data_IF_252038582387
#
_entry.id   IF_252038582387
#
_cell.length_a   1.000
_cell.length_b   1.000
_cell.length_c   1.000
_cell.angle_alpha   90.00
_cell.angle_beta   90.00
_cell.angle_gamma   90.00
#
_symmetry.space_group_name_H-M   'P 1'
#
loop_
_entity.id
_entity.type
_entity.pdbx_description
1 polymer ?
#
# COMPACT_ATOMS: atom_id res chain seq x y z
N UNK A 1 12.92 -54.50 -57.73
CA UNK A 1 12.18 -54.23 -56.53
C UNK A 1 13.10 -53.71 -55.53
N UNK A 2 13.65 -52.70 -55.52
CA UNK A 2 14.65 -51.90 -54.39
C UNK A 2 14.46 -50.45 -54.39
N UNK A 3 14.45 -49.68 -55.09
CA UNK A 3 14.28 -48.61 -55.30
C UNK A 3 13.26 -48.00 -54.82
N UNK A 4 12.09 -48.25 -55.42
CA UNK A 4 10.91 -47.81 -54.76
C UNK A 4 10.37 -47.81 -53.17
N UNK A 5 11.10 -48.59 -52.45
CA UNK A 5 11.28 -48.93 -50.91
C UNK A 5 11.50 -47.88 -50.43
N UNK A 6 12.71 -47.05 -50.49
CA UNK A 6 13.66 -46.55 -49.85
C UNK A 6 13.21 -44.90 -49.96
N UNK A 7 12.57 -44.39 -51.14
CA UNK A 7 11.59 -43.10 -51.67
C UNK A 7 10.76 -42.93 -50.23
N UNK A 8 10.15 -44.35 -50.02
CA UNK A 8 8.86 -44.03 -48.93
C UNK A 8 8.87 -43.61 -47.82
N UNK A 9 10.12 -44.49 -47.19
CA UNK A 9 10.47 -44.92 -46.09
C UNK A 9 11.37 -43.42 -46.00
N UNK A 10 12.07 -42.62 -46.73
CA UNK A 10 12.53 -40.74 -46.57
C UNK A 10 11.72 -39.97 -46.41
N UNK A 11 10.20 -40.24 -47.17
CA UNK A 11 9.25 -39.05 -47.00
C UNK A 11 8.32 -38.98 -45.67
N UNK A 12 8.18 -40.86 -45.87
CA UNK A 12 7.57 -40.73 -44.21
C UNK A 12 8.25 -40.18 -42.45
N UNK A 13 9.69 -40.35 -42.95
CA UNK A 13 10.53 -39.71 -41.91
C UNK A 13 10.77 -38.60 -41.45
N UNK A 14 11.13 -37.89 -42.72
CA UNK A 14 10.79 -36.18 -42.99
C UNK A 14 9.94 -35.43 -42.51
N UNK A 15 8.36 -36.17 -42.81
CA UNK A 15 7.30 -35.69 -42.37
C UNK A 15 6.86 -35.90 -41.05
N UNK A 16 7.28 -36.98 -40.85
CA UNK A 16 7.14 -36.93 -38.69
C UNK A 16 8.45 -36.23 -38.47
N UNK A 17 9.51 -35.62 -38.65
CA UNK A 17 10.41 -34.75 -37.84
C UNK A 17 9.56 -33.21 -38.00
N UNK A 18 8.57 -32.75 -39.27
CA UNK A 18 7.36 -31.49 -39.32
C UNK A 18 6.85 -31.49 -38.40
N UNK A 19 6.53 -32.63 -38.22
CA UNK A 19 4.69 -32.29 -37.06
C UNK A 19 5.71 -32.83 -35.49
N UNK A 20 6.86 -32.48 -35.03
CA UNK A 20 7.36 -32.58 -33.91
C UNK A 20 7.31 -31.26 -33.15
N UNK A 21 7.47 -30.34 -34.12
CA UNK A 21 8.13 -28.84 -33.67
C UNK A 21 6.45 -28.09 -33.33
N UNK A 22 5.62 -28.75 -33.07
CA UNK A 22 4.37 -28.12 -32.58
C UNK A 22 3.78 -28.36 -31.63
N UNK A 23 4.76 -29.14 -30.33
CA UNK A 23 4.54 -28.55 -28.96
C UNK A 23 4.67 -27.31 -28.69
N UNK A 24 3.22 -26.91 -29.17
CA UNK A 24 2.43 -25.40 -28.42
C UNK A 24 2.86 -25.34 -27.56
N UNK A 25 3.76 -25.11 -26.58
CA UNK A 25 3.59 -24.24 -24.93
C UNK A 25 2.14 -23.92 -24.74
N UNK A 26 1.42 -24.63 -24.34
CA UNK A 26 0.29 -24.11 -23.96
C UNK A 26 0.56 -23.27 -22.96
N UNK A 27 1.27 -21.73 -22.77
CA UNK A 27 1.04 -20.62 -22.14
C UNK A 27 -0.79 -21.08 -21.31
N UNK A 28 -0.72 -21.43 -20.31
CA UNK A 28 -1.65 -21.40 -19.72
C UNK A 28 -2.32 -19.64 -19.24
N UNK A 29 -3.05 -19.42 -20.21
CA UNK A 29 -3.38 -17.88 -20.33
C UNK A 29 -3.65 -17.49 -18.78
N UNK A 30 -2.76 -16.53 -18.27
CA UNK A 30 -2.70 -16.46 -16.88
C UNK A 30 -4.49 -15.55 -16.69
N UNK A 31 -4.95 -15.96 -16.38
CA UNK A 31 -6.66 -15.37 -15.44
C UNK A 31 -6.15 -14.55 -14.49
N UNK A 32 -5.77 -13.15 -15.07
CA UNK A 32 -5.85 -11.67 -14.55
C UNK A 32 -7.15 -11.32 -13.79
N UNK A 33 -8.05 -11.69 -14.15
CA UNK A 33 -9.01 -11.47 -12.72
C UNK A 33 -8.85 -12.12 -11.79
N UNK A 34 -8.35 -13.50 -11.68
CA UNK A 34 -8.27 -14.43 -10.74
C UNK A 34 -7.38 -13.91 -9.85
N UNK A 35 -5.62 -14.02 -10.78
CA UNK A 35 -4.35 -13.06 -9.79
C UNK A 35 -5.35 -12.06 -9.08
N UNK A 36 -5.99 -11.15 -9.40
CA UNK A 36 -6.34 -9.85 -9.23
C UNK A 36 -7.36 -10.25 -7.64
N UNK A 37 -8.12 -11.16 -7.76
CA UNK A 37 -8.90 -11.48 -6.81
C UNK A 37 -8.17 -12.22 -5.82
N UNK A 38 -7.62 -13.10 -6.13
CA UNK A 38 -6.73 -14.10 -5.07
C UNK A 38 -5.52 -13.45 -4.34
N UNK A 39 -4.92 -12.11 -4.91
CA UNK A 39 -3.83 -11.05 -4.42
C UNK A 39 -4.58 -10.33 -3.62
N UNK A 40 -5.79 -9.54 -4.04
CA UNK A 40 -6.73 -8.70 -3.30
C UNK A 40 -7.15 -9.76 -2.07
N UNK A 41 -7.56 -10.74 -2.16
CA UNK A 41 -7.82 -11.95 -1.09
C UNK A 41 -7.18 -12.17 0.00
N UNK A 42 -5.91 -12.27 -0.38
CA UNK A 42 -4.23 -12.12 0.44
C UNK A 42 -4.59 -11.26 1.34
N UNK A 43 -4.60 -10.05 0.68
CA UNK A 43 -4.03 -8.73 1.49
C UNK A 43 -5.39 -8.22 2.43
N UNK A 44 -6.96 -8.64 2.24
CA UNK A 44 -8.20 -7.99 2.52
C UNK A 44 -7.75 -8.94 4.13
N UNK A 45 -8.03 -8.26 4.99
CA UNK A 45 -8.70 -8.48 6.71
C UNK A 45 -10.09 -8.62 7.01
N UNK A 46 -10.98 -9.06 7.18
CA UNK A 46 -11.87 -9.38 7.91
C UNK A 46 -12.58 -9.55 9.10
N UNK A 47 -13.33 -8.81 9.68
CA UNK A 47 -13.78 -9.32 11.17
C UNK A 47 -15.29 -9.12 11.54
N UNK A 48 -16.26 -10.04 11.98
CA UNK A 48 -17.41 -9.90 11.90
C UNK A 48 -17.86 -9.39 13.91
N UNK A 49 -18.27 -8.41 14.29
CA UNK A 49 -18.77 -8.25 15.33
C UNK A 49 -20.22 -9.01 15.99
N UNK A 50 -20.23 -10.20 16.47
CA UNK A 50 -21.31 -10.70 16.58
C UNK A 50 -22.19 -10.76 15.11
N UNK A 51 -23.33 -10.55 15.40
CA UNK A 51 -24.92 -10.27 13.75
C UNK A 51 -24.87 -8.87 13.65
N UNK A 52 -24.60 -7.77 14.55
CA UNK A 52 -24.42 -6.76 14.18
C UNK A 52 -23.39 -5.93 12.93
N UNK A 53 -22.66 -6.66 12.80
CA UNK A 53 -21.47 -5.48 11.83
C UNK A 53 -20.22 -6.17 11.13
N UNK A 54 -19.63 -6.12 10.32
CA UNK A 54 -18.41 -6.38 9.93
C UNK A 54 -17.55 -5.25 8.99
N UNK A 55 -16.47 -5.46 9.83
CA UNK A 55 -15.35 -4.44 9.17
C UNK A 55 -14.34 -5.09 8.52
N UNK A 56 -13.99 -5.00 6.87
CA UNK A 56 -13.11 -5.20 6.02
C UNK A 56 -11.93 -4.10 5.41
N UNK A 57 -10.76 -4.92 5.35
CA UNK A 57 -9.57 -3.71 4.77
C UNK A 57 -9.16 -4.41 3.94
N UNK A 58 -8.72 -3.88 2.97
CA UNK A 58 -7.66 -4.54 1.70
C UNK A 58 -6.18 -3.16 1.80
N UNK A 59 -5.57 -3.95 2.05
CA UNK A 59 -4.06 -3.42 2.28
C UNK A 59 -3.56 -2.90 0.80
N UNK A 60 -3.52 -1.40 0.10
CA UNK A 60 -3.30 -1.14 -1.19
C UNK A 60 -1.87 -1.58 -1.34
N UNK A 61 -0.89 -2.51 -0.82
CA UNK A 61 0.42 -2.78 -1.22
C UNK A 61 1.33 -2.99 -2.99
N UNK A 62 2.07 -3.34 -2.92
CA UNK A 62 2.76 -3.29 -4.04
C UNK A 62 2.04 -4.59 -5.23
N UNK A 63 1.97 -5.36 -4.14
CA UNK A 63 1.35 -7.07 -5.00
C UNK A 63 0.17 -6.41 -5.75
N UNK A 64 -0.55 -5.86 -4.59
CA UNK A 64 -2.29 -5.80 -5.10
C UNK A 64 -2.18 -4.81 -6.10
N UNK A 65 -1.46 -3.38 -6.39
CA UNK A 65 -1.28 -2.64 -7.19
C UNK A 65 -1.14 -3.41 -8.43
N UNK A 66 0.17 -4.07 -8.72
CA UNK A 66 0.84 -4.76 -9.73
C UNK A 66 -0.56 -6.12 -10.34
N UNK A 67 -1.43 -6.56 -9.36
CA UNK A 67 -2.59 -7.65 -10.00
C UNK A 67 -3.51 -7.06 -10.48
N UNK A 68 -3.59 -5.67 -9.60
CA UNK A 68 -4.99 -4.78 -10.44
C UNK A 68 -4.34 -4.19 -12.28
N UNK A 69 -2.78 -3.72 -11.99
CA UNK A 69 -2.52 -3.18 -13.47
C UNK A 69 -2.74 -3.91 -14.21
N UNK A 70 -2.09 -5.28 -14.01
CA UNK A 70 -1.86 -6.31 -14.74
C UNK A 70 -3.69 -6.91 -15.47
N UNK A 71 -4.48 -6.88 -14.35
CA UNK A 71 -5.76 -6.80 -15.03
C UNK A 71 -6.29 -6.03 -15.79
N UNK A 72 -6.47 -4.64 -15.47
CA UNK A 72 -6.50 -3.58 -16.62
C UNK A 72 -5.96 -3.39 -17.45
N UNK A 73 -4.39 -3.45 -17.75
CA UNK A 73 -4.12 -4.40 -18.95
C UNK A 73 -4.18 -5.04 -19.56
N UNK A 74 -4.62 -6.12 -19.16
CA UNK A 74 -5.30 -7.21 -19.84
C UNK A 74 -6.74 -7.15 -20.30
N UNK A 75 -7.61 -6.10 -19.87
CA UNK A 75 -9.05 -5.97 -20.44
C UNK A 75 -9.25 -4.58 -21.32
N UNK A 76 -8.11 -3.74 -21.12
CA UNK A 76 -8.45 -2.27 -21.78
C UNK A 76 -7.30 -2.78 -23.46
N UNK A 77 -6.39 -4.35 -23.64
CA UNK A 77 -5.79 -4.48 -24.57
C UNK A 77 -4.20 -3.56 -24.39
N UNK A 78 -3.84 -3.18 -23.31
CA UNK A 78 -2.41 -2.09 -23.44
C UNK A 78 -1.23 -3.29 -24.00
N UNK A 79 -0.61 -1.89 -24.43
CA UNK A 79 0.93 -2.64 -25.02
C UNK A 79 1.84 -2.51 -23.26
N UNK A 80 2.81 -3.29 -22.74
CA UNK A 80 3.80 -3.11 -21.97
C UNK A 80 4.15 -1.66 -21.45
N UNK A 81 4.31 -0.67 -22.75
CA UNK A 81 4.81 0.72 -22.40
C UNK A 81 3.64 1.64 -21.81
N UNK A 82 2.08 1.11 -22.58
CA UNK A 82 1.10 1.66 -21.80
C UNK A 82 0.77 1.24 -20.45
N UNK A 83 0.98 0.16 -20.23
CA UNK A 83 0.71 -0.35 -18.70
C UNK A 83 1.63 -0.11 -17.90
N UNK A 84 2.90 0.24 -17.76
CA UNK A 84 3.51 0.68 -16.95
C UNK A 84 3.69 2.67 -17.17
N UNK A 85 2.54 3.11 -18.12
CA UNK A 85 2.38 4.34 -17.82
C UNK A 85 1.14 4.48 -16.98
N UNK A 86 0.17 4.06 -17.13
CA UNK A 86 -0.86 3.33 -16.19
C UNK A 86 -0.34 3.30 -14.59
N UNK A 87 0.35 2.29 -14.59
CA UNK A 87 1.09 1.78 -13.69
C UNK A 87 1.18 3.16 -12.76
N UNK A 88 2.17 4.36 -13.32
CA UNK A 88 2.86 5.26 -12.69
C UNK A 88 1.53 6.35 -12.69
N UNK A 89 0.88 6.23 -13.25
CA UNK A 89 -0.52 7.39 -13.45
C UNK A 89 -1.21 6.51 -12.01
N UNK A 90 -1.42 5.81 -12.01
CA UNK A 90 -2.34 5.04 -10.88
C UNK A 90 -1.93 5.04 -9.20
N UNK A 91 -0.18 4.87 -9.11
CA UNK A 91 0.34 4.83 -7.78
C UNK A 91 0.44 6.73 -7.44
N UNK A 92 0.01 7.80 -8.42
CA UNK A 92 0.56 9.50 -8.42
C UNK A 92 -1.27 9.32 -7.99
N UNK A 93 -1.92 9.03 -8.88
CA UNK A 93 -3.28 9.27 -8.35
C UNK A 93 -3.90 8.89 -7.06
N UNK A 94 -3.66 7.62 -6.43
CA UNK A 94 -4.12 6.68 -5.52
C UNK A 94 -2.90 7.00 -4.46
N UNK A 95 -1.96 8.25 -4.57
CA UNK A 95 -0.79 8.20 -3.66
C UNK A 95 -0.16 7.55 -2.82
N UNK A 96 -0.12 6.01 -3.16
CA UNK A 96 0.34 5.16 -2.59
C UNK A 96 1.83 5.06 -2.46
N UNK A 97 2.77 6.07 -3.08
CA UNK A 97 3.89 6.72 -3.17
C UNK A 97 4.48 7.45 -1.69
N UNK A 98 2.87 8.08 -1.04
CA UNK A 98 3.04 9.12 -0.30
C UNK A 98 2.53 8.24 1.36
N UNK A 99 1.63 7.32 0.73
CA UNK A 99 1.36 6.90 1.78
C UNK A 99 0.92 5.28 2.20
N UNK A 100 0.39 5.17 3.00
CA UNK A 100 -0.11 3.58 3.63
C UNK A 100 -1.75 3.60 3.74
N UNK A 101 -2.13 3.15 2.34
CA UNK A 101 -3.81 2.93 2.01
C UNK A 101 -4.34 1.64 2.25
N UNK A 102 -5.71 1.81 2.90
CA UNK A 102 -6.35 1.07 3.47
C UNK A 102 -7.79 1.10 2.49
N UNK A 103 -8.30 0.09 1.62
CA UNK A 103 -9.91 0.36 1.61
C UNK A 103 -10.67 -0.24 2.39
N UNK A 104 -11.46 0.43 3.49
CA UNK A 104 -11.98 -0.14 4.47
C UNK A 104 -13.23 0.00 4.11
N UNK A 105 -13.78 -1.04 4.54
CA UNK A 105 -15.29 -1.41 3.90
C UNK A 105 -16.08 -1.69 5.62
N UNK A 106 -17.35 -1.00 6.33
CA UNK A 106 -17.81 -1.18 7.42
C UNK A 106 -19.19 -1.16 6.89
N UNK A 107 -19.84 -2.12 7.05
CA UNK A 107 -20.96 -2.70 6.40
C UNK A 107 -21.56 -3.21 8.30
N UNK A 108 -23.22 -2.77 8.17
CA UNK A 108 -24.26 -2.71 8.64
C UNK A 108 -24.46 -4.04 8.25
N UNK A 109 -24.82 -5.26 9.27
CA UNK A 109 -25.57 -6.97 9.16
C UNK A 109 -26.95 -6.45 9.94
N UNK A 110 -27.15 -6.27 11.18
CA UNK A 110 -28.42 -6.65 11.34
C UNK A 110 -28.85 -5.05 13.18
N UNK A 111 -29.78 -4.96 13.38
CA UNK A 111 -30.03 -3.75 14.17
C UNK A 111 -29.70 -2.60 13.25
N UNK A 112 -29.47 -1.76 14.77
CA UNK A 112 -29.89 0.14 14.49
C UNK A 112 -28.35 0.40 13.54
N UNK A 113 -28.85 1.33 13.46
CA UNK A 113 -27.08 1.92 12.23
C UNK A 113 -25.55 2.18 13.03
N UNK A 114 -25.10 2.01 12.24
CA UNK A 114 -23.43 2.50 12.83
C UNK A 114 -23.57 3.88 13.36
N UNK A 115 -22.48 4.18 14.07
CA UNK A 115 -21.98 5.15 14.66
C UNK A 115 -20.20 5.15 15.02
N UNK A 116 -19.60 5.49 14.03
CA UNK A 116 -17.76 5.62 14.28
C UNK A 116 -17.75 7.30 14.53
N UNK A 117 -17.74 6.84 15.97
CA UNK A 117 -17.36 8.14 16.94
C UNK A 117 -16.05 8.72 17.00
N UNK A 118 -16.24 9.98 16.30
CA UNK A 118 -14.81 10.62 16.02
C UNK A 118 -13.56 9.47 15.11
N UNK A 119 -14.28 9.07 13.67
CA UNK A 119 -13.11 8.24 13.33
C UNK A 119 -11.96 8.55 13.27
N UNK A 120 -11.93 9.64 12.75
CA UNK A 120 -9.71 9.96 12.66
C UNK A 120 -9.09 9.59 14.34
N UNK A 121 -9.97 9.61 15.08
CA UNK A 121 -9.31 9.85 16.78
C UNK A 121 -9.63 8.14 17.51
N UNK A 122 -10.33 7.78 16.70
CA UNK A 122 -10.74 5.73 17.19
C UNK A 122 -9.69 5.05 15.84
N UNK A 123 -9.10 5.49 14.88
CA UNK A 123 -9.14 4.69 13.39
C UNK A 123 -7.48 4.67 13.99
N UNK A 124 -6.29 4.06 13.66
CA UNK A 124 -4.58 4.33 13.75
C UNK A 124 -4.37 3.09 13.54
N UNK A 125 -3.26 2.91 12.67
CA UNK A 125 -2.21 1.40 12.78
C UNK A 125 -1.38 1.19 13.86
N UNK A 126 -1.11 0.18 14.32
CA UNK A 126 0.27 0.17 15.51
C UNK A 126 0.95 -0.75 14.54
N UNK A 127 2.55 -0.71 14.40
CA UNK A 127 3.54 -1.38 14.12
C UNK A 127 3.70 -2.08 14.94
N UNK A 128 4.70 -3.16 14.96
CA UNK A 128 5.56 -3.91 15.88
C UNK A 128 6.11 -3.29 17.13
N UNK A 129 6.30 -2.44 16.87
CA UNK A 129 7.14 -1.72 18.02
C UNK A 129 5.96 -0.54 18.99
N UNK A 130 4.63 -0.53 18.66
CA UNK A 130 3.12 -0.64 19.58
C UNK A 130 3.55 1.42 18.95
N UNK A 131 3.64 2.31 17.89
CA UNK A 131 3.57 3.17 17.62
C UNK A 131 2.08 3.29 17.37
N UNK A 132 2.04 4.31 17.19
CA UNK A 132 0.32 4.56 16.83
C UNK A 132 0.10 5.61 15.71
N UNK A 133 0.00 5.35 14.56
CA UNK A 133 -0.54 6.10 13.34
C UNK A 133 -1.43 6.83 13.10
N UNK A 134 -2.11 7.71 13.17
CA UNK A 134 -3.50 8.24 12.96
C UNK A 134 -3.90 8.22 11.22
N UNK A 135 -4.81 8.01 10.85
CA UNK A 135 -5.17 8.46 9.45
C UNK A 135 -4.73 9.81 8.71
N UNK A 136 -4.32 10.44 8.11
CA UNK A 136 -4.02 11.87 7.74
C UNK A 136 -5.53 12.24 6.89
N UNK A 137 -5.66 11.41 6.11
CA UNK A 137 -7.23 11.62 4.95
C UNK A 137 -7.84 10.36 4.67
N UNK A 138 -9.48 11.12 4.97
CA UNK A 138 -10.39 9.24 4.62
C UNK A 138 -11.51 10.18 3.95
N UNK A 139 -12.67 9.29 3.60
CA UNK A 139 -13.86 9.64 3.42
C UNK A 139 -14.40 10.72 4.39
N UNK A 140 -15.63 12.02 4.45
CA UNK A 140 -16.18 12.29 5.47
C UNK A 140 -16.64 11.50 5.72
N UNK A 141 -17.84 10.23 4.80
CA UNK A 141 -18.45 9.48 5.30
C UNK A 141 -18.24 8.44 6.77
N UNK A 142 -17.09 8.58 6.81
CA UNK A 142 -16.34 7.59 8.10
C UNK A 142 -16.69 8.07 9.12
N UNK A 143 -17.43 9.71 9.03
CA UNK A 143 -17.84 10.23 10.81
C UNK A 143 -18.95 10.36 10.62
N UNK A 144 -19.99 9.52 9.45
CA UNK A 144 -21.78 10.01 9.35
C UNK A 144 -22.44 8.29 9.95
N UNK A 145 -23.60 8.71 10.30
CA UNK A 145 -24.34 7.46 10.72
C UNK A 145 -24.15 6.58 9.42
N UNK A 146 -23.59 4.92 9.65
CA UNK A 146 -23.84 3.97 8.93
C UNK A 146 -25.12 2.92 8.95
N UNK A 147 -26.25 3.89 7.89
CA UNK A 147 -26.96 2.81 7.50
C UNK A 147 -26.86 1.19 7.10
N UNK A 148 -26.02 1.33 5.96
CA UNK A 148 -25.64 -0.32 5.17
C UNK A 148 -24.43 -0.58 5.05
N UNK A 149 -23.72 0.36 4.50
CA UNK A 149 -22.25 0.22 4.24
C UNK A 149 -21.85 1.33 4.02
N UNK A 150 -20.81 1.45 4.36
CA UNK A 150 -19.54 2.69 3.91
C UNK A 150 -18.13 2.14 3.38
N UNK A 151 -17.79 2.40 2.59
CA UNK A 151 -16.69 2.05 1.99
C UNK A 151 -15.32 3.09 1.12
N UNK A 152 -14.31 3.20 1.27
CA UNK A 152 -13.77 4.34 1.13
C UNK A 152 -11.91 3.73 0.96
N UNK A 153 -11.43 4.61 0.54
CA UNK A 153 -9.85 4.70 1.15
C UNK A 153 -9.15 5.77 2.60
N UNK A 154 -8.12 5.27 3.42
CA UNK A 154 -7.57 5.49 4.33
C UNK A 154 -6.66 5.78 4.32
N UNK A 155 -6.06 6.95 4.41
CA UNK A 155 -4.06 7.14 4.23
C UNK A 155 -3.61 7.28 5.21
N UNK A 156 -2.79 6.55 5.42
CA UNK A 156 -1.50 6.62 6.63
C UNK A 156 -0.61 7.15 6.17
N UNK A 157 0.29 7.75 7.05
CA UNK A 157 1.62 8.28 6.86
C UNK A 157 2.35 6.84 6.66
N UNK A 158 3.57 7.45 5.65
CA UNK A 158 4.24 6.10 5.48
C UNK A 158 5.43 5.98 6.15
N UNK A 159 5.70 7.12 6.74
CA UNK A 159 7.15 7.44 7.15
C UNK A 159 6.69 8.03 8.83
N UNK A 160 7.52 7.45 9.92
CA UNK A 160 7.49 7.99 11.36
C UNK A 160 8.48 9.54 11.36
N UNK A 161 7.80 9.61 12.64
CA UNK A 161 8.34 11.41 12.86
C UNK A 161 9.86 11.73 12.56
N UNK A 162 10.59 10.89 12.37
CA UNK A 162 12.27 11.02 12.59
C UNK A 162 12.82 10.71 10.60
N UNK A 163 11.42 10.25 10.19
CA UNK A 163 11.30 9.80 8.63
C UNK A 163 11.77 8.14 8.21
N UNK A 164 11.59 7.16 9.08
CA UNK A 164 11.93 6.15 8.69
C UNK A 164 10.39 5.15 7.76
N UNK A 165 10.69 4.40 7.84
CA UNK A 165 9.72 3.67 6.75
C UNK A 165 9.06 2.85 8.26
N UNK A 166 7.73 2.91 7.98
CA UNK A 166 6.65 2.55 8.90
C UNK A 166 6.72 0.87 9.01
N UNK A 167 6.50 0.94 7.23
CA UNK A 167 7.27 -1.08 6.97
C UNK A 167 8.02 -1.23 6.41
N UNK A 168 9.22 -1.57 7.05
CA UNK A 168 10.56 -2.34 6.21
C UNK A 168 10.86 -3.55 6.62
N UNK A 169 12.03 -4.16 6.14
CA UNK A 169 12.18 -5.27 6.28
C UNK A 169 12.51 -6.19 7.61
N UNK A 170 12.50 -5.26 8.97
CA UNK A 170 12.75 -6.01 9.78
C UNK A 170 10.57 -5.73 10.56
N UNK A 171 9.76 -5.52 9.89
CA UNK A 171 8.38 -5.19 10.62
C UNK A 171 7.71 -6.35 10.75
N UNK A 172 7.05 -7.18 11.36
CA UNK A 172 6.84 -8.44 11.90
C UNK A 172 5.30 -8.44 11.23
N UNK A 173 4.68 -7.14 11.70
CA UNK A 173 3.25 -6.92 11.90
C UNK A 173 2.92 -5.10 11.60
N UNK A 174 1.73 -5.23 10.85
CA UNK A 174 1.08 -3.90 10.93
C UNK A 174 -0.59 -4.43 11.49
N UNK A 175 -1.35 -3.60 12.41
CA UNK A 175 -2.40 -3.86 12.96
C UNK A 175 -3.59 -2.64 12.75
N UNK A 176 -4.08 -2.44 11.80
CA UNK A 176 -5.74 -1.37 11.66
C UNK A 176 -6.31 -1.66 13.10
N UNK A 177 -6.43 -0.78 13.91
CA UNK A 177 -7.40 -0.72 14.92
C UNK A 177 -8.79 0.26 14.35
N UNK A 178 -9.94 -0.26 15.12
CA UNK A 178 -10.89 0.61 15.38
C UNK A 178 -11.41 0.50 16.32
N UNK A 179 -11.29 1.60 17.24
CA UNK A 179 -11.14 1.42 18.97
C UNK A 179 -12.30 1.74 19.49
N UNK A 180 -13.60 2.56 18.61
CA UNK A 180 -14.73 2.87 18.91
C UNK A 180 -15.64 3.02 17.61
N UNK A 181 -16.50 1.47 16.85
CA UNK A 181 -17.69 1.25 16.66
C UNK A 181 -18.87 1.11 17.40
N UNK A 182 -19.79 2.15 17.66
CA UNK A 182 -20.99 1.35 18.09
C UNK A 182 -21.99 1.70 17.26
N UNK A 183 -23.03 0.58 17.51
CA UNK A 183 -24.30 0.66 17.09
C UNK A 183 -25.28 1.65 17.67
N UNK A 184 -24.96 2.59 18.87
CA UNK A 184 -25.72 3.67 19.30
C UNK A 184 -24.69 4.58 20.17
N UNK A 185 -24.98 5.44 19.55
CA UNK A 185 -24.36 6.76 20.61
C UNK A 185 -24.28 6.68 22.09
N UNK A 186 -24.96 6.58 22.54
CA UNK A 186 -24.77 6.13 24.09
C UNK A 186 -23.81 4.74 24.48
N UNK A 187 -24.53 3.66 23.50
CA UNK A 187 -24.06 1.78 24.03
C UNK A 187 -22.28 1.58 23.94
N UNK A 188 -21.89 0.34 24.54
CA UNK A 188 -20.84 -0.12 24.45
C UNK A 188 -19.95 0.07 23.35
N UNK A 189 -18.52 0.42 23.13
CA UNK A 189 -18.30 0.94 22.09
C UNK A 189 -17.59 -0.61 21.74
N UNK A 190 -17.37 -0.97 20.28
CA UNK A 190 -16.77 -2.39 19.52
C UNK A 190 -15.29 -2.10 18.93
N UNK A 191 -13.98 -2.33 19.71
CA UNK A 191 -12.79 -2.78 19.04
C UNK A 191 -12.57 -4.03 18.01
N UNK A 192 -12.23 -3.57 16.74
CA UNK A 192 -11.88 -4.52 15.53
C UNK A 192 -10.42 -4.19 15.37
N UNK A 193 -9.98 -5.54 15.32
CA UNK A 193 -8.43 -5.34 15.16
C UNK A 193 -7.74 -6.14 13.67
N UNK A 194 -7.52 -5.39 12.71
CA UNK A 194 -7.38 -6.53 11.68
C UNK A 194 -5.70 -6.36 11.07
N UNK A 195 -4.78 -7.09 11.39
CA UNK A 195 -3.62 -7.49 11.13
C UNK A 195 -3.07 -8.39 9.68
N UNK A 196 -2.12 -7.67 9.62
CA UNK A 196 -1.25 -7.96 8.77
C UNK A 196 0.15 -8.40 9.12
N UNK A 197 0.36 -9.29 9.35
CA UNK A 197 1.42 -10.39 9.36
C UNK A 197 2.42 -10.16 7.96
N UNK A 198 4.12 -9.92 8.20
CA UNK A 198 5.30 -10.02 7.28
C UNK A 198 4.73 -8.86 6.25
N UNK A 199 3.94 -7.29 6.84
CA UNK A 199 3.17 -6.17 5.54
C UNK A 199 4.58 -5.80 4.57
N UNK A 200 5.79 -6.08 4.74
CA UNK A 200 6.84 -5.72 4.01
C UNK A 200 7.21 -6.77 2.36
N UNK A 201 7.05 -6.00 1.53
CA UNK A 201 7.32 -6.17 0.08
C UNK A 201 8.54 -6.12 0.21
N UNK A 202 9.00 -6.59 -0.56
CA UNK A 202 10.45 -6.49 -1.00
C UNK A 202 10.49 -5.89 -2.90
N UNK A 203 11.25 -4.50 -3.18
CA UNK A 203 10.81 -4.16 -4.57
C UNK A 203 10.64 -5.48 -5.57
N UNK A 204 9.95 -5.92 -6.38
CA UNK A 204 9.84 -6.91 -7.36
C UNK A 204 10.69 -6.40 -8.49
N UNK A 205 12.04 -6.95 -8.86
CA UNK A 205 12.66 -6.77 -10.05
C UNK A 205 12.44 -7.66 -11.32
N UNK A 206 11.71 -8.50 -10.76
CA UNK A 206 11.28 -9.94 -11.86
C UNK A 206 10.78 -9.69 -13.03
N UNK A 207 10.43 -8.55 -13.00
CA UNK A 207 9.70 -8.21 -14.62
C UNK A 207 10.36 -7.35 -15.17
N UNK A 208 10.80 -7.47 -16.42
CA UNK A 208 11.36 -6.04 -17.21
C UNK A 208 10.73 -4.48 -17.13
N UNK A 209 8.86 -4.73 -16.88
CA UNK A 209 8.06 -3.74 -16.97
C UNK A 209 7.73 -3.17 -15.94
N UNK A 210 8.57 -3.41 -14.57
CA UNK A 210 8.12 -3.64 -13.40
C UNK A 210 9.75 -3.47 -12.19
N UNK A 211 10.56 -2.72 -12.94
CA UNK A 211 12.02 -2.14 -13.00
C UNK A 211 10.75 -0.88 -12.57
N UNK A 212 11.23 -0.08 -11.40
CA UNK A 212 11.07 1.67 -11.50
C UNK A 212 12.06 1.76 -12.69
N UNK A 213 10.93 2.62 -13.65
CA UNK A 213 11.43 3.15 -14.51
C UNK A 213 12.58 4.27 -13.64
N UNK A 214 14.02 4.54 -14.31
CA UNK A 214 15.03 4.92 -13.50
C UNK A 214 14.57 6.60 -13.15
N UNK A 215 13.81 6.68 -13.81
CA UNK A 215 12.43 8.16 -13.78
C UNK A 215 11.66 8.00 -12.59
N UNK A 216 11.17 7.09 -12.14
CA UNK A 216 10.29 6.45 -10.91
C UNK A 216 11.26 6.98 -9.35
N UNK A 217 12.22 5.90 -9.92
CA UNK A 217 13.14 6.25 -8.27
C UNK A 217 13.84 6.84 -8.23
N UNK A 218 14.54 8.32 -9.01
CA UNK A 218 14.51 9.47 -9.54
C UNK A 218 13.19 10.28 -8.45
N UNK A 219 12.30 10.38 -9.03
CA UNK A 219 11.18 11.30 -8.35
C UNK A 219 11.07 10.76 -7.53
N UNK A 220 10.43 9.51 -7.07
CA UNK A 220 10.95 9.25 -5.54
C UNK A 220 11.84 9.45 -4.29
N UNK A 221 13.20 9.62 -4.68
CA UNK A 221 14.45 10.43 -4.19
C UNK A 221 14.64 11.48 -4.67
N UNK A 222 13.91 12.09 -5.51
CA UNK A 222 13.65 13.76 -5.23
C UNK A 222 12.71 14.19 -4.54
N UNK A 223 11.88 13.66 -4.31
CA UNK A 223 10.85 14.02 -3.63
C UNK A 223 11.07 13.79 -2.34
N UNK A 224 11.58 12.74 -1.93
CA UNK A 224 12.68 12.64 -0.21
C UNK A 224 13.67 13.57 -0.01
N UNK A 225 14.65 14.26 -0.76
CA UNK A 225 15.42 15.76 -1.39
C UNK A 225 14.63 16.30 -0.73
N UNK A 226 13.23 17.22 -1.23
CA UNK A 226 12.72 17.69 -1.27
C UNK A 226 11.96 18.38 0.42
N UNK A 227 11.42 16.54 0.83
CA UNK A 227 11.25 16.58 2.36
C UNK A 227 12.11 16.89 3.32
N UNK A 228 13.54 16.27 3.14
CA UNK A 228 15.19 16.29 3.84
C UNK A 228 15.35 17.78 3.74
N UNK A 229 14.95 18.68 2.82
CA UNK A 229 15.36 19.91 2.72
C UNK A 229 14.74 21.18 3.60
N UNK A 230 13.42 20.35 3.42
CA UNK A 230 12.09 21.44 4.43
C UNK A 230 12.78 20.70 5.65
N UNK A 231 13.02 19.63 6.14
CA UNK A 231 13.57 19.20 8.26
C UNK A 231 14.75 20.02 7.88
N UNK A 232 15.57 19.89 7.29
CA UNK A 232 17.09 20.41 7.38
C UNK A 232 16.97 22.08 7.83
N UNK A 233 15.75 22.93 6.90
CA UNK A 233 15.56 24.55 6.76
C UNK A 233 15.38 24.35 8.59
N UNK A 234 14.50 23.64 9.01
CA UNK A 234 13.30 23.79 10.44
C UNK A 234 13.88 23.20 11.42
N UNK A 235 15.41 22.46 11.13
CA UNK A 235 16.61 22.28 12.24
C UNK A 235 17.70 23.51 12.38
N UNK A 236 17.47 23.60 11.25
CA UNK A 236 18.36 25.13 10.86
C UNK A 236 17.87 26.19 11.77
N UNK A 237 16.70 27.02 11.56
CA UNK A 237 15.78 27.35 12.34
C UNK A 237 16.11 26.92 13.99
N UNK A 238 15.96 25.70 14.35
CA UNK A 238 15.81 25.58 15.87
C UNK A 238 17.46 25.72 16.22
N UNK A 239 18.04 25.07 15.34
CA UNK A 239 19.64 25.86 16.07
C UNK A 239 19.89 27.32 16.12
N UNK A 240 19.63 27.91 15.16
CA UNK A 240 19.50 29.24 15.43
C UNK A 240 18.81 30.23 16.51
N UNK A 241 17.84 29.73 16.85
CA UNK A 241 16.82 29.49 17.84
C UNK A 241 17.73 29.82 19.15
N UNK A 242 18.80 28.31 19.86
CA UNK A 242 19.67 28.01 20.63
C UNK A 242 20.37 28.21 20.46
N UNK A 243 21.15 28.93 19.47
CA UNK A 243 22.31 30.00 19.42
C UNK A 243 22.05 31.41 20.19
N UNK A 244 21.17 31.81 19.68
CA UNK A 244 20.53 33.41 20.37
C UNK A 244 20.32 33.16 22.01
N UNK A 245 19.92 32.19 22.51
CA UNK A 245 19.37 31.63 23.35
C UNK A 245 20.98 31.43 24.54
N UNK A 246 22.06 30.92 24.10
CA UNK A 246 23.06 30.68 24.40
C UNK A 246 23.56 32.04 24.59
N UNK A 247 23.70 32.83 23.48
CA UNK A 247 24.22 34.38 23.64
C UNK A 247 23.62 35.53 24.59
N UNK A 248 22.17 35.14 24.74
CA UNK A 248 21.64 36.16 25.59
C UNK A 248 21.93 35.22 27.15
N UNK A 249 21.89 34.25 27.75
CA UNK A 249 22.39 33.61 28.71
C UNK A 249 24.24 34.12 28.54
N UNK A 250 24.78 34.17 27.81
CA UNK A 250 26.49 34.89 28.11
C UNK A 250 26.44 36.04 28.62
N UNK A 251 25.47 36.84 27.99
CA UNK A 251 25.53 38.28 27.71
C UNK A 251 24.69 38.56 29.80
N UNK A 252 23.65 37.63 29.94
CA UNK A 252 23.55 38.06 31.71
C UNK A 252 24.12 37.42 32.52
N UNK A 253 25.10 36.79 32.35
CA UNK A 253 26.47 35.84 32.98
C UNK A 253 27.82 37.12 32.86
N UNK A 254 27.96 37.76 32.07
CA UNK A 254 29.01 39.14 31.73
C UNK A 254 28.50 39.97 32.92
N UNK A 255 26.77 40.43 32.64
CA UNK A 255 26.36 41.74 33.45
C UNK A 255 26.20 41.29 35.04
N UNK A 256 26.14 40.36 34.95
CA UNK A 256 25.90 39.68 36.79
C UNK A 256 27.62 39.53 37.36
N UNK A 257 28.93 39.27 36.17
CA UNK A 257 29.97 38.98 36.95
C UNK A 257 30.52 40.88 36.80
N UNK A 258 29.94 41.89 36.18
CA UNK A 258 30.75 43.33 36.51
C UNK A 258 29.64 43.56 38.21
N UNK A 259 28.89 42.98 38.64
CA UNK A 259 28.15 43.65 39.66
C UNK A 259 28.72 42.43 40.89
N UNK A 260 29.72 42.27 40.28
CA UNK A 260 30.76 40.93 41.54
C UNK A 260 31.53 42.18 41.91
#
# INVERSE_FOLDING_TARGET
>A
MKSKIKSKIITTLVLACIFMLMVGIAEGQVDYDQLYRDTAKKWTRSTKVGDAFSVEALFWNEEVVQAWVAKYGKENLLSAEEELAYHQDFLQRERINRYLVFEVTIKKLKGAPLYPMKFAQNTYLVDDRGNKFYPLEFPPEFEEKIFDQVTGKVYFPRFDKEGNPIINPDTDYITLHFARLSIDPQLISKEVNLTWDNPYLPPDYSRPEWKPALEEEILRLEERVKELELQKKMLEDKIKGIDNEIEEVKARIKDLQKER
#
